data_IF_117861362879
#
_entry.id   IF_117861362879
#
_cell.length_a   1.000
_cell.length_b   1.000
_cell.length_c   1.000
_cell.angle_alpha   90.00
_cell.angle_beta   90.00
_cell.angle_gamma   90.00
#
_symmetry.space_group_name_H-M   'P 1'
#
loop_
_entity.id
_entity.type
_entity.pdbx_description
1 polymer ?
#
# COMPACT_ATOMS: atom_id res chain seq x y z
N UNK A 1 -21.12 26.10 -14.64
CA UNK A 1 -21.86 25.43 -12.71
C UNK A 1 -21.68 23.59 -13.46
N UNK A 2 -21.04 23.36 -12.54
CA UNK A 2 -20.69 21.89 -12.29
C UNK A 2 -21.32 21.58 -11.29
N UNK A 3 -22.33 20.49 -11.29
CA UNK A 3 -23.10 19.73 -10.40
C UNK A 3 -22.04 18.71 -8.89
N UNK A 4 -22.41 19.63 -7.77
CA UNK A 4 -21.43 18.34 -6.91
C UNK A 4 -22.39 17.94 -6.04
N UNK A 5 -22.13 16.37 -6.24
CA UNK A 5 -23.02 15.33 -5.76
C UNK A 5 -23.32 14.84 -4.26
N UNK A 6 -24.41 15.63 -3.48
CA UNK A 6 -24.61 14.96 -2.73
C UNK A 6 -24.48 13.91 -2.21
N UNK A 7 -23.64 13.06 -1.75
CA UNK A 7 -23.39 11.98 -1.50
C UNK A 7 -22.30 11.70 0.12
N UNK A 8 -22.20 12.57 0.68
CA UNK A 8 -21.72 12.90 2.16
C UNK A 8 -22.58 13.69 3.44
N UNK A 9 -23.63 13.94 3.42
CA UNK A 9 -24.72 15.00 3.66
C UNK A 9 -25.83 14.10 4.94
N UNK A 10 -25.46 12.31 4.96
CA UNK A 10 -26.77 11.88 5.69
C UNK A 10 -25.58 10.95 6.90
N UNK A 11 -24.77 11.11 7.27
CA UNK A 11 -24.18 10.28 8.45
C UNK A 11 -24.07 11.37 9.60
N UNK A 12 -25.12 11.22 10.90
CA UNK A 12 -24.58 12.63 12.18
C UNK A 12 -23.45 12.28 12.72
N UNK A 13 -22.66 11.44 12.54
CA UNK A 13 -21.13 11.33 12.98
C UNK A 13 -20.01 11.91 12.28
N UNK A 14 -20.62 12.08 10.84
CA UNK A 14 -19.54 12.74 10.08
C UNK A 14 -19.72 14.26 10.25
N UNK A 15 -21.01 14.69 9.91
CA UNK A 15 -20.98 15.84 10.23
C UNK A 15 -20.66 16.77 11.60
N UNK A 16 -20.66 15.72 12.57
CA UNK A 16 -20.00 16.01 14.12
C UNK A 16 -18.46 16.10 14.14
N UNK A 17 -18.08 15.22 13.25
CA UNK A 17 -16.51 15.12 12.81
C UNK A 17 -16.18 16.48 12.34
N UNK A 18 -16.81 16.92 11.14
CA UNK A 18 -16.44 17.99 10.30
C UNK A 18 -16.55 19.23 11.17
N UNK A 19 -17.44 19.63 12.16
CA UNK A 19 -17.89 20.59 12.90
C UNK A 19 -16.84 20.95 14.04
N UNK A 20 -15.80 19.61 14.34
CA UNK A 20 -15.15 19.74 15.59
C UNK A 20 -13.44 19.87 14.70
N UNK A 21 -13.30 20.12 13.30
CA UNK A 21 -12.70 20.31 12.51
C UNK A 21 -12.48 21.94 12.39
N UNK A 22 -13.84 22.98 12.14
CA UNK A 22 -13.61 23.88 11.64
C UNK A 22 -12.50 25.17 13.23
N UNK A 23 -12.10 24.91 14.12
CA UNK A 23 -11.77 25.77 14.90
C UNK A 23 -9.99 25.36 15.31
N UNK A 24 -9.73 24.38 14.48
CA UNK A 24 -8.46 23.92 14.54
C UNK A 24 -6.99 24.76 14.61
N UNK A 25 -7.38 25.76 14.40
CA UNK A 25 -6.17 27.19 14.40
C UNK A 25 -5.79 27.77 15.36
N UNK A 26 -7.32 28.36 15.96
CA UNK A 26 -7.33 29.46 16.33
C UNK A 26 -8.31 28.88 17.68
N UNK A 27 -8.34 28.14 18.29
CA UNK A 27 -9.34 27.11 19.71
C UNK A 27 -7.80 26.96 20.57
N UNK A 28 -7.08 26.23 19.03
CA UNK A 28 -6.06 25.80 20.27
C UNK A 28 -5.19 26.26 20.47
N UNK A 29 -5.11 27.97 20.16
CA UNK A 29 -4.40 28.70 20.12
C UNK A 29 -3.14 28.82 19.58
N UNK A 30 -1.65 29.31 19.91
CA UNK A 30 -0.25 29.44 19.07
C UNK A 30 0.60 30.03 19.86
N UNK A 31 1.58 30.28 19.24
CA UNK A 31 2.89 31.33 19.63
C UNK A 31 2.99 31.71 18.86
N UNK A 32 4.21 32.75 19.22
CA UNK A 32 4.78 33.97 18.37
C UNK A 32 6.73 33.28 17.78
N UNK A 33 6.91 32.98 16.98
CA UNK A 33 8.23 32.70 16.28
C UNK A 33 9.12 33.55 15.71
N UNK A 34 9.86 34.44 16.32
CA UNK A 34 10.85 35.35 16.33
C UNK A 34 12.23 34.97 15.13
N UNK A 35 12.61 35.55 14.01
CA UNK A 35 14.15 34.80 13.88
C UNK A 35 15.02 35.93 14.71
N UNK A 36 15.90 35.41 15.32
CA UNK A 36 17.03 36.08 16.41
C UNK A 36 17.78 37.25 15.20
N UNK A 37 18.03 36.52 14.18
CA UNK A 37 18.90 37.38 12.74
C UNK A 37 17.93 38.73 12.37
N UNK A 38 17.22 38.40 11.86
CA UNK A 38 16.23 39.50 11.23
C UNK A 38 15.44 39.88 11.40
N UNK A 39 14.98 39.78 12.63
CA UNK A 39 14.07 40.12 13.71
C UNK A 39 12.41 40.10 13.42
N UNK A 40 11.66 39.38 12.18
CA UNK A 40 11.04 38.78 11.69
C UNK A 40 10.34 38.04 12.80
N UNK A 41 9.16 37.88 12.77
CA UNK A 41 7.76 37.22 13.12
C UNK A 41 6.73 36.63 12.57
N UNK A 42 6.32 35.32 13.33
CA UNK A 42 4.52 34.87 12.51
C UNK A 42 4.30 34.02 13.80
N UNK A 43 3.26 34.28 13.59
CA UNK A 43 2.19 33.53 14.36
C UNK A 43 2.72 32.20 14.15
N UNK A 44 2.86 30.52 15.08
CA UNK A 44 2.83 29.59 14.90
C UNK A 44 1.48 28.92 15.56
N UNK A 45 0.46 28.43 15.05
CA UNK A 45 -0.45 27.77 15.50
C UNK A 45 -0.62 26.51 15.71
N UNK A 46 -0.86 26.05 17.33
CA UNK A 46 -0.66 24.49 17.66
C UNK A 46 -1.32 23.31 16.73
N UNK A 47 -0.80 22.62 16.78
CA UNK A 47 -1.65 21.56 16.05
C UNK A 47 -2.50 20.81 17.02
N UNK A 48 -3.67 20.48 16.31
CA UNK A 48 -4.73 19.24 16.99
C UNK A 48 -3.97 17.52 17.40
N UNK A 49 -2.97 17.59 16.27
CA UNK A 49 -2.55 15.96 16.45
C UNK A 49 -3.21 14.83 15.69
N UNK A 50 -4.04 15.66 15.38
CA UNK A 50 -5.00 14.19 14.47
C UNK A 50 -5.10 14.30 13.10
N UNK A 51 -4.51 13.30 12.85
CA UNK A 51 -3.74 12.36 11.95
C UNK A 51 -4.95 12.53 10.71
N UNK A 52 -6.01 12.97 10.72
CA UNK A 52 -7.14 13.16 10.03
C UNK A 52 -7.84 14.72 9.85
N UNK A 53 -6.94 15.55 10.40
CA UNK A 53 -6.99 16.63 9.93
C UNK A 53 -6.25 17.44 9.28
N UNK A 54 -7.58 17.80 8.32
CA UNK A 54 -6.71 18.32 6.70
C UNK A 54 -5.86 19.50 6.86
N UNK A 55 -6.55 20.36 7.85
CA UNK A 55 -5.34 21.13 8.11
C UNK A 55 -4.51 21.61 8.67
N UNK A 56 -4.65 20.59 9.75
CA UNK A 56 -3.07 20.43 10.51
C UNK A 56 -2.20 19.33 9.93
N UNK A 57 -2.52 18.75 9.22
CA UNK A 57 -1.85 17.72 8.04
C UNK A 57 -1.15 18.18 6.67
N UNK A 58 -2.25 19.23 6.45
CA UNK A 58 -1.68 19.39 5.47
C UNK A 58 -0.06 20.08 4.95
N UNK A 59 0.27 21.09 5.70
CA UNK A 59 1.92 21.39 5.84
C UNK A 59 2.58 20.14 5.74
N UNK A 60 2.27 19.46 6.58
CA UNK A 60 3.61 18.20 6.44
C UNK A 60 3.38 17.57 5.67
N UNK A 61 2.11 17.41 5.05
CA UNK A 61 1.77 16.25 4.12
C UNK A 61 2.51 17.25 2.85
N UNK A 62 2.52 18.32 2.65
CA UNK A 62 3.54 18.80 1.06
C UNK A 62 4.74 19.08 1.21
N UNK A 63 5.11 19.14 2.95
CA UNK A 63 6.46 18.83 3.35
C UNK A 63 7.46 17.79 2.69
N UNK A 64 6.57 16.84 3.23
CA UNK A 64 6.96 15.01 3.14
C UNK A 64 6.76 14.49 1.43
N UNK A 65 5.74 15.67 0.81
CA UNK A 65 5.70 15.42 -0.77
C UNK A 65 6.97 16.09 -1.43
N UNK A 66 7.00 17.20 -1.03
CA UNK A 66 8.35 17.64 -1.89
C UNK A 66 9.98 17.25 -1.34
N UNK A 67 9.77 16.61 -0.30
CA UNK A 67 11.01 15.75 -0.07
C UNK A 67 11.13 14.41 -0.85
N UNK A 68 9.90 13.68 -1.05
CA UNK A 68 9.66 12.68 -1.87
C UNK A 68 10.25 13.17 -3.25
N UNK A 69 9.28 14.29 -3.90
CA UNK A 69 9.52 14.82 -5.23
C UNK A 69 11.62 14.56 -5.37
N UNK A 70 12.03 15.28 -5.13
CA UNK A 70 13.39 15.33 -4.70
C UNK A 70 13.71 13.94 -4.72
N UNK A 71 13.54 13.36 -4.29
CA UNK A 71 14.25 11.79 -4.15
C UNK A 71 13.48 10.68 -5.38
N UNK A 72 12.73 11.33 -6.23
CA UNK A 72 12.17 10.91 -7.54
C UNK A 72 13.23 10.32 -8.54
N UNK A 73 13.53 8.96 -8.90
CA UNK A 73 14.47 9.26 -10.34
C UNK A 73 13.66 9.41 -11.45
N UNK A 74 14.50 9.95 -12.45
CA UNK A 74 13.91 10.65 -13.53
C UNK A 74 13.09 9.50 -14.45
N UNK A 75 12.78 8.66 -14.15
CA UNK A 75 12.01 7.48 -15.08
C UNK A 75 10.64 7.74 -14.47
N UNK A 76 9.28 6.56 -15.88
CA UNK A 76 8.57 6.43 -15.40
C UNK A 76 8.23 5.55 -14.23
N UNK A 77 7.21 5.37 -13.38
CA UNK A 77 6.90 4.13 -12.27
C UNK A 77 5.90 3.50 -12.79
N UNK A 78 5.79 2.25 -12.24
CA UNK A 78 4.84 1.39 -12.59
C UNK A 78 3.82 1.41 -11.03
N UNK A 79 2.73 1.06 -11.11
CA UNK A 79 1.72 0.71 -10.33
C UNK A 79 1.63 -0.81 -10.64
N UNK A 80 1.77 -1.18 -9.15
CA UNK A 80 1.38 -2.85 -9.35
C UNK A 80 0.80 -3.30 -7.70
N UNK A 81 -0.43 -4.16 -8.24
CA UNK A 81 -1.12 -4.48 -6.67
C UNK A 81 -1.42 -5.75 -7.14
N UNK A 82 -0.91 -6.23 -5.66
CA UNK A 82 -0.58 -7.57 -5.56
C UNK A 82 -2.20 -7.81 -4.56
N UNK A 83 -3.22 -8.48 -4.83
CA UNK A 83 -4.77 -8.93 -4.18
C UNK A 83 -4.56 -10.20 -3.61
N UNK A 84 -5.20 -10.43 -2.48
CA UNK A 84 -6.07 -11.45 -1.73
C UNK A 84 -7.17 -12.33 -2.70
N UNK A 85 -7.11 -13.45 -2.50
CA UNK A 85 -8.58 -13.78 -2.87
C UNK A 85 -9.49 -13.81 -1.72
N UNK A 86 -10.82 -13.44 -1.65
CA UNK A 86 -11.59 -13.62 -1.16
C UNK A 86 -12.16 -14.39 -0.08
N UNK A 87 -11.73 -15.72 -0.10
CA UNK A 87 -11.62 -16.40 0.36
C UNK A 87 -10.48 -16.64 1.43
N UNK A 88 -9.17 -15.86 1.35
CA UNK A 88 -8.14 -16.38 1.93
C UNK A 88 -8.36 -14.84 2.72
N UNK A 89 -9.27 -13.53 2.35
CA UNK A 89 -9.52 -12.78 3.26
C UNK A 89 -9.92 -13.02 4.40
N UNK A 90 -10.96 -14.03 4.64
CA UNK A 90 -11.63 -14.13 5.59
C UNK A 90 -10.44 -15.14 7.40
N UNK A 91 -9.43 -15.83 6.88
CA UNK A 91 -8.21 -15.45 7.75
C UNK A 91 -7.49 -14.80 7.49
N UNK A 92 -7.50 -13.95 6.89
CA UNK A 92 -6.73 -12.34 7.00
C UNK A 92 -7.34 -11.64 8.09
N UNK A 93 -8.58 -11.47 7.92
CA UNK A 93 -9.81 -10.71 9.04
C UNK A 93 -9.38 -11.21 10.80
N UNK A 94 -9.42 -12.54 10.92
CA UNK A 94 -8.73 -12.94 11.74
C UNK A 94 -7.24 -12.99 12.85
N UNK A 95 -6.36 -12.84 11.53
CA UNK A 95 -5.17 -12.81 11.81
C UNK A 95 -4.27 -11.57 11.23
N UNK A 96 -4.86 -10.75 11.32
CA UNK A 96 -4.40 -9.60 10.64
C UNK A 96 -2.97 -9.22 10.62
N UNK A 97 -2.23 -8.97 11.65
CA UNK A 97 -0.01 -8.89 11.52
C UNK A 97 0.29 -9.73 11.18
N UNK A 98 -0.03 -11.01 11.15
CA UNK A 98 0.65 -12.45 10.66
C UNK A 98 0.18 -12.46 9.10
N UNK A 99 -0.99 -12.34 8.43
CA UNK A 99 -1.50 -12.47 7.17
C UNK A 99 -0.66 -11.26 6.47
N UNK A 100 -1.34 -10.13 7.06
CA UNK A 100 -0.04 -8.58 6.31
C UNK A 100 1.24 -8.65 6.45
N UNK A 101 1.68 -9.16 7.48
CA UNK A 101 3.28 -8.76 6.96
C UNK A 101 3.64 -10.39 5.92
N UNK A 102 3.08 -11.50 5.94
CA UNK A 102 3.14 -12.30 4.81
C UNK A 102 2.81 -12.10 3.92
N UNK A 103 1.70 -11.08 3.14
CA UNK A 103 1.29 -10.81 2.17
C UNK A 103 2.54 -9.53 1.55
N UNK A 104 3.32 -8.82 2.38
CA UNK A 104 4.28 -8.08 1.87
C UNK A 104 5.62 -9.12 1.88
N UNK A 105 5.80 -9.75 2.27
CA UNK A 105 6.80 -10.26 2.23
C UNK A 105 6.19 -11.19 0.52
N UNK A 106 5.54 -11.74 0.98
CA UNK A 106 5.49 -12.96 -0.57
C UNK A 106 5.58 -11.45 -1.77
N UNK A 107 4.62 -10.39 -1.75
CA UNK A 107 4.56 -9.88 -2.58
C UNK A 107 6.57 -9.34 -3.35
N UNK A 108 6.63 -8.34 -1.90
CA UNK A 108 8.42 -8.01 -2.69
C UNK A 108 9.48 -9.14 -3.08
N UNK A 109 9.16 -10.23 -2.45
CA UNK A 109 10.05 -11.72 -2.69
C UNK A 109 9.55 -11.34 -4.34
N UNK A 110 8.41 -11.74 -4.33
CA UNK A 110 7.87 -11.72 -5.47
C UNK A 110 8.51 -10.76 -6.84
N UNK A 111 8.41 -9.43 -6.71
CA UNK A 111 8.74 -8.46 -7.51
C UNK A 111 10.27 -8.75 -7.85
N UNK A 112 10.92 -9.03 -6.64
CA UNK A 112 12.47 -8.98 -6.51
C UNK A 112 12.93 -10.43 -7.53
N UNK A 113 12.48 -11.13 -7.19
CA UNK A 113 13.03 -12.62 -7.72
C UNK A 113 12.53 -12.56 -9.02
N UNK A 114 11.75 -12.38 -9.38
CA UNK A 114 11.47 -12.18 -11.37
C UNK A 114 12.06 -10.94 -11.63
N UNK A 115 12.30 -9.82 -10.78
CA UNK A 115 13.47 -8.32 -11.50
C UNK A 115 14.55 -8.91 -11.37
N UNK A 116 15.48 -10.12 -10.74
CA UNK A 116 16.31 -10.31 -10.77
C UNK A 116 16.51 -11.20 -11.73
N UNK A 117 15.42 -12.30 -12.24
CA UNK A 117 15.85 -13.21 -13.43
C UNK A 117 16.73 -12.23 -14.95
N UNK A 118 17.55 -12.69 -15.71
CA UNK A 118 18.02 -12.14 -17.16
C UNK A 118 16.86 -12.15 -17.98
N UNK A 119 15.85 -13.23 -17.85
CA UNK A 119 14.88 -13.63 -18.94
C UNK A 119 14.15 -12.52 -18.77
N UNK A 120 14.01 -11.55 -17.62
CA UNK A 120 12.74 -10.69 -17.66
C UNK A 120 13.28 -8.92 -17.42
N UNK A 121 14.03 -9.13 -16.35
CA UNK A 121 14.48 -7.55 -16.48
C UNK A 121 16.22 -7.93 -15.96
N UNK A 122 16.70 -8.57 -15.26
CA UNK A 122 18.08 -8.38 -14.73
C UNK A 122 18.79 -7.63 -13.98
N UNK A 123 17.90 -7.00 -12.94
CA UNK A 123 18.35 -6.25 -11.56
C UNK A 123 17.45 -6.34 -10.79
N UNK A 124 18.30 -5.50 -9.98
CA UNK A 124 17.73 -5.07 -8.43
C UNK A 124 16.79 -4.23 -8.76
N UNK A 125 15.64 -4.10 -7.96
CA UNK A 125 14.58 -2.61 -8.63
C UNK A 125 14.19 -2.15 -7.13
N UNK A 126 13.91 -1.35 -6.70
CA UNK A 126 13.26 -0.11 -5.90
C UNK A 126 11.43 -0.83 -5.86
N UNK A 127 11.39 -0.62 -4.30
CA UNK A 127 9.97 -0.44 -3.94
C UNK A 127 9.26 -0.19 -3.04
N UNK A 128 8.22 0.83 -3.42
CA UNK A 128 7.60 1.48 -1.94
C UNK A 128 6.08 0.82 -1.81
N UNK A 129 5.73 0.52 -1.13
CA UNK A 129 4.79 -0.50 -0.54
C UNK A 129 4.02 0.22 0.56
N UNK A 130 2.85 -0.07 -0.18
CA UNK A 130 1.33 0.16 0.82
C UNK A 130 0.41 -0.66 0.77
N UNK A 131 0.07 -0.92 2.20
CA UNK A 131 -0.92 -2.07 2.10
C UNK A 131 -2.54 -0.95 2.44
N UNK A 132 -3.74 -1.21 1.52
CA UNK A 132 -4.80 -1.22 1.55
C UNK A 132 -5.42 -2.85 2.06
N UNK A 133 -6.57 -2.42 3.39
CA UNK A 133 -7.14 -3.63 4.00
C UNK A 133 -8.89 -3.33 3.20
N UNK A 134 -9.32 -2.57 3.02
CA UNK A 134 -10.37 -2.53 1.94
C UNK A 134 -10.49 -1.89 0.75
N UNK A 135 -11.76 -3.18 0.26
CA UNK A 135 -11.82 -2.48 -1.06
C UNK A 135 -12.94 -1.37 -1.26
N UNK A 136 -13.03 -0.57 -2.88
CA UNK A 136 -14.26 0.50 -3.37
C UNK A 136 -15.81 0.30 -2.50
N UNK A 137 -15.99 -1.28 -2.33
CA UNK A 137 -17.77 -1.69 -1.63
C UNK A 137 -17.07 -1.80 -0.10
N UNK A 138 -16.43 -0.88 0.58
CA UNK A 138 -15.46 -0.78 1.86
C UNK A 138 -15.64 -2.33 2.73
N UNK A 139 -15.84 -3.40 1.62
CA UNK A 139 -15.07 -4.74 2.22
C UNK A 139 -13.62 -5.19 2.58
N UNK A 140 -13.48 -6.05 3.37
CA UNK A 140 -12.36 -6.15 3.87
C UNK A 140 -11.40 -7.21 2.99
N UNK A 141 -10.88 -6.20 2.51
CA UNK A 141 -9.88 -6.63 0.71
C UNK A 141 -8.75 -6.17 1.49
N UNK A 142 -7.67 -7.39 1.97
CA UNK A 142 -6.50 -7.07 1.89
C UNK A 142 -5.17 -6.46 0.71
N UNK A 143 -5.09 -6.13 -0.14
CA UNK A 143 -3.89 -5.51 -0.79
C UNK A 143 -2.62 -4.95 -0.69
N UNK A 144 -1.57 -4.66 -1.42
CA UNK A 144 -0.85 -4.44 -1.38
C UNK A 144 -0.43 -3.51 -3.20
N UNK A 145 -0.32 -2.54 -2.93
CA UNK A 145 0.26 -1.23 -3.44
C UNK A 145 1.57 -1.35 -3.97
N UNK A 146 2.24 -1.29 -4.74
CA UNK A 146 3.33 -0.92 -4.87
C UNK A 146 4.16 0.27 -5.88
N UNK A 147 4.74 1.05 -5.58
CA UNK A 147 5.06 1.91 -6.70
C UNK A 147 6.81 1.28 -7.00
N UNK A 148 7.24 1.02 -8.10
CA UNK A 148 8.12 0.60 -8.55
C UNK A 148 9.26 1.21 -10.08
N UNK A 149 10.07 2.22 -9.71
CA UNK A 149 10.50 2.25 -11.19
C UNK A 149 10.72 1.88 -12.27
N UNK A 150 10.88 2.60 -13.13
CA UNK A 150 10.36 1.55 -14.44
C UNK A 150 12.34 0.89 -15.03
N UNK A 151 12.63 0.34 -14.44
CA UNK A 151 13.96 0.08 -14.43
C UNK A 151 14.86 -0.28 -12.53
N UNK A 152 16.08 -0.98 -13.00
CA UNK A 152 16.70 -0.90 -11.44
C UNK A 152 18.37 -0.81 -11.72
N UNK A 153 19.00 -1.29 -10.78
CA UNK A 153 20.48 -1.53 -10.88
C UNK A 153 21.02 -3.05 -11.04
N UNK A 154 21.47 -3.09 -12.41
CA UNK A 154 22.29 -4.39 -13.12
C UNK A 154 22.73 -4.91 -11.66
N UNK A 155 22.57 -6.49 -11.95
CA UNK A 155 22.92 -7.52 -10.71
C UNK A 155 24.45 -7.31 -10.15
N UNK A 156 25.78 -6.70 -11.22
CA UNK A 156 26.94 -6.50 -11.24
C UNK A 156 26.90 -5.23 -10.15
N UNK A 157 25.84 -4.21 -9.89
CA UNK A 157 25.78 -2.82 -9.60
C UNK A 157 26.35 -1.64 -10.58
N UNK A 158 26.52 -1.98 -11.97
CA UNK A 158 27.71 -1.01 -12.63
C UNK A 158 26.67 0.01 -13.57
N UNK A 159 25.52 -0.53 -13.78
CA UNK A 159 24.57 0.50 -14.82
C UNK A 159 23.15 0.15 -14.42
N UNK A 160 22.25 1.09 -14.92
CA UNK A 160 20.65 1.04 -14.55
C UNK A 160 20.34 0.22 -15.92
N UNK A 161 19.74 -0.78 -15.43
CA UNK A 161 18.87 -1.57 -16.69
C UNK A 161 17.27 -0.74 -16.75
N UNK A 162 17.19 -0.72 -17.92
CA UNK A 162 15.49 -0.02 -18.22
C UNK A 162 14.57 -0.76 -18.50
N UNK A 163 13.47 -0.96 -17.79
CA UNK A 163 12.48 -1.92 -18.32
C UNK A 163 12.27 -1.29 -19.55
N UNK A 164 10.74 -2.41 -20.04
CA UNK A 164 10.10 -2.08 -21.28
C UNK A 164 9.08 -0.71 -21.46
N UNK A 165 8.66 -0.13 -22.57
CA UNK A 165 8.16 1.11 -21.79
C UNK A 165 6.82 0.89 -20.97
N UNK A 166 6.46 -0.27 -21.25
CA UNK A 166 4.81 -0.49 -20.88
C UNK A 166 4.66 -2.09 -20.46
N UNK A 167 5.90 -2.58 -20.14
CA UNK A 167 5.76 -3.43 -19.25
C UNK A 167 7.34 -3.79 -18.45
N UNK A 168 6.60 -3.17 -16.87
CA UNK A 168 7.67 -4.26 -16.08
C UNK A 168 7.94 -5.63 -16.10
N UNK A 169 7.29 -6.01 -15.38
CA UNK A 169 7.15 -7.72 -15.31
C UNK A 169 6.16 -8.44 -15.60
N UNK A 170 6.19 -9.44 -16.26
CA UNK A 170 4.70 -10.18 -16.67
C UNK A 170 3.64 -10.83 -15.32
N UNK A 171 2.84 -9.93 -15.20
CA UNK A 171 1.97 -10.16 -14.31
C UNK A 171 1.37 -11.51 -14.25
N UNK A 172 1.51 -12.45 -15.48
CA UNK A 172 1.45 -14.15 -14.59
C UNK A 172 2.13 -14.48 -13.96
N UNK A 173 3.29 -14.67 -14.65
CA UNK A 173 4.83 -14.90 -14.00
C UNK A 173 4.35 -14.49 -12.45
N UNK A 174 4.66 -12.82 -12.15
CA UNK A 174 4.47 -12.57 -10.93
C UNK A 174 3.08 -13.47 -9.71
N UNK A 175 1.80 -13.12 -10.33
CA UNK A 175 0.60 -13.95 -9.37
C UNK A 175 1.13 -15.39 -9.45
N UNK A 176 1.99 -16.09 -10.24
CA UNK A 176 2.34 -17.79 -10.41
C UNK A 176 3.33 -17.88 -8.68
N UNK A 177 3.91 -17.16 -8.96
CA UNK A 177 4.97 -17.09 -8.03
C UNK A 177 4.61 -16.37 -6.69
N UNK A 178 3.93 -15.36 -6.13
CA UNK A 178 3.25 -14.93 -5.41
C UNK A 178 2.26 -15.39 -4.76
N UNK A 179 1.62 -16.43 -5.50
CA UNK A 179 0.41 -17.42 -5.34
C UNK A 179 1.52 -18.67 -4.70
N UNK A 180 2.03 -19.17 -5.27
CA UNK A 180 2.96 -20.38 -4.52
C UNK A 180 4.04 -19.93 -3.14
N UNK A 181 4.36 -19.01 -3.10
CA UNK A 181 5.21 -18.30 -1.73
C UNK A 181 3.53 -18.28 -0.79
N UNK A 182 2.96 -17.43 -0.97
CA UNK A 182 2.00 -16.89 -0.02
C UNK A 182 1.18 -18.07 0.57
N UNK A 183 0.97 -19.11 -0.24
CA UNK A 183 0.39 -20.37 0.26
C UNK A 183 1.23 -21.11 1.09
N UNK A 184 2.34 -21.78 0.63
CA UNK A 184 3.34 -22.35 1.33
C UNK A 184 3.61 -21.93 2.67
N UNK A 185 3.64 -20.56 2.75
CA UNK A 185 3.75 -19.86 4.01
C UNK A 185 2.79 -19.61 5.03
N UNK A 186 1.75 -19.51 4.57
CA UNK A 186 0.46 -19.80 4.87
C UNK A 186 0.06 -21.35 5.75
N UNK A 187 0.73 -22.32 4.80
CA UNK A 187 0.53 -23.21 5.64
C UNK A 187 1.89 -23.43 6.42
N UNK A 188 3.01 -22.73 6.63
CA UNK A 188 4.13 -22.61 7.49
C UNK A 188 3.23 -22.17 8.61
N UNK A 189 2.52 -21.09 8.99
CA UNK A 189 1.98 -20.42 9.60
C UNK A 189 0.93 -21.47 10.56
N UNK A 190 0.14 -21.79 9.44
CA UNK A 190 -0.85 -22.99 10.47
C UNK A 190 -0.11 -24.09 11.15
N UNK A 191 0.92 -24.75 10.47
CA UNK A 191 1.89 -25.80 11.37
C UNK A 191 2.31 -25.27 12.50
N UNK A 192 2.95 -24.22 12.12
CA UNK A 192 3.72 -23.19 13.82
C UNK A 192 2.71 -23.27 14.55
N UNK A 193 0.92 -23.49 14.47
CA UNK A 193 0.26 -22.56 15.90
C UNK A 193 0.08 -21.14 15.53
N UNK A 194 0.26 -20.30 14.54
CA UNK A 194 0.56 -19.12 14.86
C UNK A 194 -0.94 -18.72 14.11
N UNK A 195 -1.60 -19.25 13.36
CA UNK A 195 -2.69 -18.61 13.14
C UNK A 195 -4.30 -19.13 13.95
N UNK A 196 -4.76 -18.06 14.32
CA UNK A 196 -6.69 -18.17 15.02
C UNK A 196 -7.23 -18.68 14.16
N UNK A 197 -8.62 -19.48 14.34
CA UNK A 197 -9.70 -19.23 13.86
C UNK A 197 -10.72 -19.60 14.84
N UNK A 198 -12.12 -18.58 14.69
CA UNK A 198 -13.30 -18.90 15.14
C UNK A 198 -14.33 -18.70 14.35
N UNK A 199 -15.56 -19.13 15.20
CA UNK A 199 -16.85 -19.20 14.86
C UNK A 199 -16.83 -20.12 13.83
N UNK A 200 -17.61 -20.10 12.46
CA UNK A 200 -17.64 -20.76 11.14
C UNK A 200 -16.28 -21.47 10.54
N UNK A 201 -15.63 -20.89 11.33
CA UNK A 201 -13.69 -20.73 10.58
C UNK A 201 -13.23 -21.94 11.75
N UNK A 202 -13.98 -22.14 13.01
CA UNK A 202 -12.83 -22.81 13.69
C UNK A 202 -12.66 -24.10 13.23
N UNK A 203 -13.07 -24.84 12.54
CA UNK A 203 -12.67 -26.36 11.97
C UNK A 203 -11.45 -25.76 11.48
N UNK A 204 -10.91 -25.23 11.06
CA UNK A 204 -9.59 -24.50 9.95
C UNK A 204 -8.41 -24.94 10.67
N UNK A 205 -9.03 -24.84 12.54
CA UNK A 205 -7.94 -25.31 13.32
C UNK A 205 -7.24 -26.62 12.86
N UNK A 206 -8.13 -27.62 12.67
CA UNK A 206 -7.65 -28.69 11.81
C UNK A 206 -6.76 -29.24 10.66
N UNK A 207 -5.60 -29.41 10.52
CA UNK A 207 -4.98 -29.04 9.36
C UNK A 207 -5.28 -29.81 8.31
N UNK A 208 -6.25 -31.11 8.31
CA UNK A 208 -6.64 -31.83 7.26
C UNK A 208 -7.72 -30.76 6.47
N UNK A 209 -9.01 -29.91 7.08
CA UNK A 209 -9.84 -29.21 6.82
C UNK A 209 -9.05 -27.99 6.29
N UNK A 210 -7.85 -27.51 6.93
CA UNK A 210 -7.51 -26.21 6.34
C UNK A 210 -6.85 -26.54 4.89
N UNK A 211 -5.69 -27.58 4.63
CA UNK A 211 -5.35 -27.53 3.48
C UNK A 211 -6.55 -27.63 2.49
N UNK A 212 -7.39 -28.79 2.77
CA UNK A 212 -8.48 -28.73 2.00
C UNK A 212 -9.59 -27.36 1.70
N UNK A 213 -9.20 -26.49 2.65
CA UNK A 213 -10.00 -25.53 2.19
C UNK A 213 -9.00 -24.33 1.44
N UNK A 214 -7.89 -24.92 1.54
CA UNK A 214 -6.66 -23.93 0.64
C UNK A 214 -6.53 -24.74 -1.06
N UNK A 215 -7.07 -26.27 -0.95
CA UNK A 215 -6.77 -26.66 -2.51
C UNK A 215 -7.40 -26.21 -3.47
N UNK A 216 -8.28 -25.84 -4.02
CA UNK A 216 -8.34 -24.80 -4.91
C UNK A 216 -7.35 -23.73 -5.09
N UNK A 217 -7.18 -22.90 -4.71
CA UNK A 217 -6.50 -21.53 -4.52
C UNK A 217 -5.18 -22.16 -4.85
N UNK A 218 -4.80 -23.38 -4.90
CA UNK A 218 -3.16 -23.76 -5.64
C UNK A 218 -3.50 -23.46 -6.90
N UNK A 219 -4.65 -23.91 -7.77
CA UNK A 219 -5.16 -24.15 -9.09
C UNK A 219 -5.68 -22.77 -9.62
N UNK A 220 -6.02 -22.02 -9.12
CA UNK A 220 -6.92 -20.81 -9.25
C UNK A 220 -5.88 -19.92 -9.35
N UNK A 221 -6.27 -18.88 -10.57
CA UNK A 221 -5.45 -17.44 -11.04
C UNK A 221 -5.02 -16.88 -10.20
N UNK A 222 -4.79 -16.12 -9.32
CA UNK A 222 -4.07 -14.88 -8.34
C UNK A 222 -3.84 -13.68 -8.96
N UNK A 223 -4.80 -12.60 -8.95
CA UNK A 223 -4.52 -11.32 -9.50
C UNK A 223 -3.50 -10.77 -9.18
N UNK A 224 -2.69 -10.68 -9.84
CA UNK A 224 -1.54 -9.03 -9.89
C UNK A 224 -2.03 -8.10 -11.31
N UNK A 225 -2.17 -7.16 -10.44
CA UNK A 225 -2.66 -5.92 -11.82
C UNK A 225 -1.39 -4.98 -11.62
N UNK A 226 -0.97 -4.77 -13.14
CA UNK A 226 0.24 -3.86 -13.52
C UNK A 226 -0.41 -2.53 -14.40
N UNK A 227 -0.19 -1.33 -13.99
CA UNK A 227 -0.47 -0.01 -14.93
C UNK A 227 0.57 0.30 -16.05
N UNK A 228 0.93 0.74 -17.05
CA UNK A 228 1.75 1.41 -18.25
C UNK A 228 1.94 2.21 -16.56
N UNK A 229 3.51 2.50 -17.08
CA UNK A 229 4.08 3.84 -15.84
C UNK A 229 3.29 5.05 -16.31
N UNK A 230 3.35 5.60 -15.38
CA UNK A 230 2.63 7.46 -15.31
C UNK A 230 4.14 7.95 -15.60
N UNK A 231 3.84 9.09 -16.57
CA UNK A 231 5.11 9.47 -16.47
C UNK A 231 5.12 10.80 -15.12
N UNK A 232 6.73 10.52 -14.70
CA UNK A 232 6.85 11.69 -13.81
C UNK A 232 6.11 12.09 -12.29
N UNK A 233 6.75 12.56 -11.84
CA UNK A 233 5.94 13.58 -10.61
C UNK A 233 4.71 14.49 -11.03
N UNK A 234 4.84 15.01 -11.92
CA UNK A 234 3.66 16.11 -12.81
C UNK A 234 2.58 15.06 -13.06
N UNK A 235 2.54 13.68 -13.37
CA UNK A 235 1.26 13.17 -14.02
C UNK A 235 0.67 12.54 -12.43
N UNK A 236 0.59 12.64 -11.10
CA UNK A 236 0.22 12.26 -10.23
C UNK A 236 -0.50 12.99 -10.09
N UNK A 237 -2.21 12.91 -10.10
CA UNK A 237 -3.66 13.71 -9.64
C UNK A 237 -3.51 14.10 -8.53
N UNK A 238 -3.73 15.26 -7.66
CA UNK A 238 -3.70 15.94 -6.61
C UNK A 238 -4.76 15.23 -5.92
#
# INVERSE_FOLDING_TARGET
>A
MAATSDLASNSPGFLEAFQNFLPCASALGGHVEACEDCGQWRIAYNSCRNRHCPKCQGAAARTWLAEREADLLPVGCFHVVFTLPAEVTDIAFHNKAMVYDLLFRAASETMVTIAADPKHLGARIGITAVLHTWGSAMTHHPHVHMIVPGGGIALDGTRWVSSRPALLLPVRVLGKLFRRLFLARLIALHDAGRLAFFGSMAHLAERRAFLRHLAPFKKKRWVVYAKPPFAGPEAMPP
#
